data_IF_543765487713
#
_entry.id   IF_543765487713
#
_cell.length_a   1.000
_cell.length_b   1.000
_cell.length_c   1.000
_cell.angle_alpha   90.00
_cell.angle_beta   90.00
_cell.angle_gamma   90.00
#
_symmetry.space_group_name_H-M   'P 1'
#
loop_
_entity.id
_entity.type
_entity.pdbx_description
1 polymer ?
#
# COMPACT_ATOMS: atom_id res chain seq x y z
N UNK A 1 -5.25 11.60 -4.67
CA UNK A 1 -5.51 10.47 -4.36
C UNK A 1 -5.54 9.53 -6.19
N UNK A 2 -5.72 10.13 -6.98
CA UNK A 2 -5.61 9.21 -8.27
C UNK A 2 -4.19 8.66 -8.63
N UNK A 3 -3.15 9.62 -8.37
CA UNK A 3 -1.90 9.05 -8.32
C UNK A 3 -1.51 7.96 -7.27
N UNK A 4 -2.12 8.05 -6.57
CA UNK A 4 -1.97 6.83 -5.40
C UNK A 4 -2.48 5.58 -5.60
N UNK A 5 -3.06 5.34 -6.09
CA UNK A 5 -3.46 4.30 -6.67
C UNK A 5 -2.94 3.69 -8.16
N UNK A 6 -2.39 4.77 -9.15
CA UNK A 6 -1.67 4.19 -10.43
C UNK A 6 0.15 3.53 -9.67
N UNK A 7 0.44 4.21 -8.52
CA UNK A 7 1.31 3.55 -7.91
C UNK A 7 1.19 2.44 -7.38
N UNK A 8 0.06 1.63 -6.34
CA UNK A 8 -0.33 0.72 -6.39
C UNK A 8 -0.76 -0.24 -7.30
N UNK A 9 -1.36 -0.11 -8.09
CA UNK A 9 -1.49 -0.83 -9.56
C UNK A 9 -0.26 -1.10 -9.71
N UNK A 10 0.33 -0.57 -9.89
CA UNK A 10 2.01 -0.63 -10.77
C UNK A 10 2.68 -1.78 -9.52
N UNK A 11 2.29 -1.65 -8.30
CA UNK A 11 3.47 -1.85 -7.92
C UNK A 11 2.66 -3.59 -7.38
N UNK A 12 1.67 -3.34 -8.02
CA UNK A 12 0.33 -4.93 -7.86
C UNK A 12 0.96 -5.58 -9.27
N UNK A 13 1.16 -5.07 -10.56
CA UNK A 13 1.51 -5.14 -11.75
C UNK A 13 3.08 -6.02 -11.68
N UNK A 14 4.16 -5.39 -10.86
CA UNK A 14 5.16 -5.54 -10.95
C UNK A 14 5.75 -6.47 -9.87
N UNK A 15 4.78 -7.30 -9.61
CA UNK A 15 4.77 -8.25 -8.31
C UNK A 15 5.46 -7.96 -6.79
N UNK A 16 5.70 -6.44 -6.58
CA UNK A 16 5.78 -6.03 -5.01
C UNK A 16 4.96 -6.24 -4.24
N UNK A 17 3.27 -6.36 -4.61
CA UNK A 17 2.40 -7.04 -3.69
C UNK A 17 1.97 -7.37 -4.59
N UNK A 18 1.24 -8.68 -4.13
CA UNK A 18 0.24 -10.15 -4.59
C UNK A 18 -0.90 -8.98 -4.70
N UNK A 19 -1.50 -8.05 -3.32
CA UNK A 19 -3.18 -7.50 -3.61
C UNK A 19 -2.99 -6.37 -2.20
N UNK A 20 -3.70 -5.46 -2.75
CA UNK A 20 -4.22 -4.47 -1.62
C UNK A 20 -5.28 -3.82 -0.99
N UNK A 21 -6.38 -3.91 -0.11
CA UNK A 21 -7.17 -3.18 0.29
C UNK A 21 -6.66 -1.55 0.30
N UNK A 22 -8.21 -0.95 0.23
CA UNK A 22 -8.09 0.53 0.55
C UNK A 22 -8.93 0.18 1.89
N UNK A 23 -8.00 0.97 3.21
CA UNK A 23 -8.85 1.58 4.40
C UNK A 23 -8.82 2.67 4.86
N UNK A 24 -9.40 2.74 5.95
CA UNK A 24 -9.25 4.11 6.76
C UNK A 24 -10.27 5.51 6.45
N UNK A 25 -10.18 6.75 6.04
CA UNK A 25 -11.34 7.27 5.79
C UNK A 25 -11.77 6.81 4.20
N UNK A 26 -10.77 6.79 3.52
CA UNK A 26 -11.65 6.51 1.79
C UNK A 26 -12.55 5.27 1.59
N UNK A 27 -12.10 3.98 2.45
CA UNK A 27 -13.01 2.97 2.86
C UNK A 27 -14.30 3.30 3.02
N UNK A 28 -14.24 4.41 4.69
CA UNK A 28 -15.08 4.38 5.75
C UNK A 28 -16.17 5.69 4.10
N UNK A 29 -15.82 6.33 3.48
CA UNK A 29 -16.64 7.03 2.67
C UNK A 29 -17.58 6.06 1.62
N UNK A 30 -16.97 5.14 1.28
CA UNK A 30 -18.23 4.03 0.44
C UNK A 30 -19.54 3.76 1.47
N UNK A 31 -19.57 3.70 2.63
CA UNK A 31 -20.87 3.55 3.39
C UNK A 31 -21.43 4.97 4.53
N UNK A 32 -20.58 5.96 3.81
CA UNK A 32 -20.78 7.34 4.06
C UNK A 32 -21.33 8.11 3.33
N UNK A 33 -21.36 9.43 3.57
CA UNK A 33 -21.13 11.05 2.79
C UNK A 33 -19.97 11.52 2.41
N UNK A 34 -19.51 11.80 1.47
CA UNK A 34 -18.74 11.87 1.03
C UNK A 34 -17.91 13.59 1.65
N UNK A 35 -16.14 13.33 2.67
CA UNK A 35 -15.84 14.11 2.97
C UNK A 35 -14.20 14.14 2.58
N UNK A 36 -13.38 15.21 2.57
CA UNK A 36 -12.29 15.10 2.95
C UNK A 36 -11.52 14.39 3.39
N UNK A 37 -10.54 13.89 3.10
CA UNK A 37 -9.14 13.43 3.94
C UNK A 37 -7.63 13.47 3.23
N UNK A 38 -6.64 13.88 3.69
CA UNK A 38 -5.57 13.91 3.42
C UNK A 38 -4.31 12.60 2.60
N UNK A 39 -4.92 11.69 3.40
CA UNK A 39 -4.02 10.41 3.08
C UNK A 39 -5.05 9.06 2.28
N UNK A 40 -4.56 8.44 2.17
CA UNK A 40 -5.15 6.59 1.52
C UNK A 40 -4.36 5.69 2.94
N UNK A 41 -5.49 5.21 3.67
CA UNK A 41 -4.91 3.76 4.22
C UNK A 41 -4.81 2.43 3.25
N UNK A 42 -3.82 1.63 3.23
CA UNK A 42 -3.57 0.53 2.40
C UNK A 42 -3.30 -0.44 3.23
N UNK A 43 -4.25 -1.47 3.04
CA UNK A 43 -3.99 -3.02 4.16
C UNK A 43 -3.12 -3.93 2.94
N UNK A 44 -1.87 -4.38 2.93
CA UNK A 44 -1.37 -5.35 1.95
C UNK A 44 -1.22 -7.00 2.73
N UNK A 45 -2.08 -7.33 2.77
CA UNK A 45 -2.02 -8.97 3.01
C UNK A 45 -0.61 -9.48 3.33
N UNK A 46 -0.09 -9.88 4.64
CA UNK A 46 1.20 -10.36 5.48
C UNK A 46 1.30 -11.80 4.25
N UNK A 47 0.12 -12.55 3.78
CA UNK A 47 0.67 -13.79 2.75
C UNK A 47 1.75 -13.72 1.55
N UNK A 48 1.45 -12.25 1.35
CA UNK A 48 2.50 -11.73 0.31
C UNK A 48 3.78 -11.09 0.60
N UNK A 49 4.67 -10.89 1.36
CA UNK A 49 5.24 -10.40 2.53
C UNK A 49 6.59 -11.86 3.23
N UNK A 50 7.67 -11.42 2.33
CA UNK A 50 8.14 -12.64 2.47
C UNK A 50 9.07 -12.86 4.07
N UNK A 51 8.33 -14.02 4.33
CA UNK A 51 8.43 -14.19 6.08
C UNK A 51 9.91 -14.74 6.37
N UNK A 52 10.81 -13.74 6.62
CA UNK A 52 12.62 -14.05 7.25
C UNK A 52 12.61 -15.83 7.86
N UNK A 53 14.00 -16.20 8.49
CA UNK A 53 13.99 -17.07 9.21
C UNK A 53 13.36 -17.17 10.55
N UNK A 54 13.16 -15.99 10.91
CA UNK A 54 13.01 -15.66 12.42
C UNK A 54 11.39 -15.46 12.60
N UNK A 55 10.99 -15.54 10.90
CA UNK A 55 9.07 -15.39 11.61
C UNK A 55 8.35 -14.10 11.35
N UNK A 56 9.80 -13.40 11.16
CA UNK A 56 9.37 -11.93 10.91
C UNK A 56 9.15 -11.31 9.61
N UNK A 57 8.11 -10.49 9.16
CA UNK A 57 7.48 -9.79 7.57
C UNK A 57 8.58 -8.92 7.64
N UNK A 58 9.47 -8.42 6.28
CA UNK A 58 10.20 -7.33 6.20
C UNK A 58 9.42 -6.58 5.42
N UNK A 59 9.45 -5.24 5.44
CA UNK A 59 8.40 -4.08 4.52
C UNK A 59 9.56 -3.78 3.80
N UNK A 60 11.01 -3.91 3.62
CA UNK A 60 12.20 -3.42 2.85
C UNK A 60 11.75 -3.31 1.43
N UNK A 61 11.34 -4.68 0.56
CA UNK A 61 10.94 -4.76 -0.43
C UNK A 61 9.85 -3.35 -1.27
N UNK A 62 8.84 -3.34 -0.46
CA UNK A 62 7.89 -2.21 -0.40
C UNK A 62 8.43 -0.96 -0.70
N UNK A 63 9.34 -0.56 0.48
CA UNK A 63 9.79 0.75 0.93
C UNK A 63 10.73 1.16 0.08
N UNK A 64 11.89 -0.01 -0.42
CA UNK A 64 13.00 0.17 -1.68
C UNK A 64 12.21 0.46 -3.39
N UNK A 65 11.28 -0.43 -3.60
CA UNK A 65 10.10 0.62 -4.68
C UNK A 65 9.48 1.21 -4.55
N UNK A 66 9.46 1.90 -3.58
CA UNK A 66 8.86 3.51 -3.33
C UNK A 66 9.88 4.60 -3.64
N UNK A 67 10.71 3.80 -3.14
CA UNK A 67 12.15 5.09 -2.77
C UNK A 67 12.62 5.36 -4.59
N UNK A 68 12.60 4.41 -5.34
CA UNK A 68 12.98 4.11 -6.92
C UNK A 68 12.44 4.82 -7.42
N UNK A 69 10.81 5.22 -7.59
CA UNK A 69 9.92 5.90 -7.55
C UNK A 69 10.00 7.63 -7.33
N UNK A 70 11.12 7.79 -6.19
CA UNK A 70 11.39 9.06 -5.65
C UNK A 70 10.26 9.04 -4.47
N UNK A 71 9.77 8.37 -3.76
CA UNK A 71 9.36 8.34 -2.65
C UNK A 71 10.11 8.03 -1.54
N UNK A 72 10.11 9.24 -0.41
CA UNK A 72 11.08 8.97 0.66
C UNK A 72 9.76 8.71 1.90
N UNK A 73 10.24 7.60 2.81
CA UNK A 73 9.90 7.21 3.93
C UNK A 73 9.77 9.37 4.72
N UNK A 74 8.44 9.69 5.40
CA UNK A 74 8.68 10.60 6.51
C UNK A 74 9.07 10.35 7.55
#
# INVERSE_FOLDING_TARGET
>A
MERVIQVLNRMQSDGVVENYAIGGGIAAIYYLEPYDTDDIDVFIPAVAVTVGEAGLISLEPVYDYLKTLGYLPL
#
